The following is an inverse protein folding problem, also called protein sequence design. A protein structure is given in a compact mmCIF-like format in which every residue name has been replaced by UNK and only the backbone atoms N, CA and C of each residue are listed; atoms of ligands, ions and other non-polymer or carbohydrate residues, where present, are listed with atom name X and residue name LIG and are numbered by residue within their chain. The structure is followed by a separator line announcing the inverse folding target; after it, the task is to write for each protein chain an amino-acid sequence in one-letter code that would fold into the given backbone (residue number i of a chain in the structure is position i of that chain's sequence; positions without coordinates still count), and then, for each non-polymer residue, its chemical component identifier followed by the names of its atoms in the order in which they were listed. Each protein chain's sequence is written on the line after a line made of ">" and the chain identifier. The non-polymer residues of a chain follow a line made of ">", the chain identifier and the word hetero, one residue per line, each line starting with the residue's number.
data_IF_522379605689
#
_entry.id   IF_522379605689
#
_cell.length_a   1.000
_cell.length_b   1.000
_cell.length_c   1.000
_cell.angle_alpha   90.00
_cell.angle_beta   90.00
_cell.angle_gamma   90.00
#
_symmetry.space_group_name_H-M   'P 1'
#
loop_
_entity.id
_entity.type
_entity.pdbx_description
1 polymer ?
#
# COMPACT_ATOMS: atom_id res chain seq x y z
N UNK A 1 -9.19 -18.29 -4.46
CA UNK A 1 -9.19 -17.02 -3.35
C UNK A 1 -7.65 -16.34 -2.97
N UNK A 2 -7.36 -15.11 -2.39
CA UNK A 2 -7.09 -14.24 -2.31
C UNK A 2 -5.88 -15.33 -1.74
N UNK A 3 -4.71 -15.21 -1.45
CA UNK A 3 -3.26 -15.40 -0.71
C UNK A 3 -2.91 -14.00 0.34
N UNK A 4 -3.69 -14.27 1.33
CA UNK A 4 -3.55 -13.40 2.19
C UNK A 4 -1.65 -12.66 2.49
N UNK A 5 -1.05 -13.78 2.77
CA UNK A 5 0.35 -12.93 2.68
C UNK A 5 0.61 -12.39 1.54
N UNK A 6 0.32 -12.69 0.12
CA UNK A 6 0.79 -12.07 -1.07
C UNK A 6 0.08 -10.44 -0.64
N UNK A 7 -1.33 -10.56 0.31
CA UNK A 7 -1.65 -9.34 -0.08
C UNK A 7 -1.39 -8.36 1.48
N UNK A 8 -0.65 -8.71 1.91
CA UNK A 8 0.35 -7.97 3.37
C UNK A 8 1.43 -7.87 2.66
N UNK A 9 2.41 -8.57 1.54
CA UNK A 9 3.76 -8.06 0.75
C UNK A 9 3.20 -6.99 -0.12
N UNK A 10 1.78 -6.51 -0.97
CA UNK A 10 1.33 -6.09 -1.59
C UNK A 10 1.45 -4.46 -0.86
N UNK A 11 0.55 -4.74 0.02
CA UNK A 11 0.32 -3.68 1.44
C UNK A 11 1.91 -3.02 1.64
N UNK A 12 2.43 -3.76 2.16
CA UNK A 12 4.05 -3.69 2.75
C UNK A 12 4.66 -2.82 1.86
N UNK A 13 4.87 -3.40 0.78
CA UNK A 13 5.62 -2.87 -0.82
C UNK A 13 4.79 -1.23 -1.15
N UNK A 14 3.65 -1.21 -0.88
CA UNK A 14 2.88 0.17 -1.05
C UNK A 14 3.11 1.01 -0.34
N UNK A 15 2.93 0.22 1.34
CA UNK A 15 3.37 1.24 2.48
C UNK A 15 4.50 2.14 1.91
N UNK A 16 5.87 1.52 1.77
CA UNK A 16 7.03 1.62 1.47
C UNK A 16 7.42 2.66 0.17
N UNK A 17 6.75 2.73 -0.33
CA UNK A 17 6.63 3.26 -1.91
C UNK A 17 6.15 4.32 -1.65
N UNK A 18 4.75 4.76 -1.00
CA UNK A 18 4.62 6.06 -0.32
C UNK A 18 5.49 6.76 0.35
N UNK A 19 5.95 6.26 1.11
CA UNK A 19 7.02 6.46 2.53
C UNK A 19 8.08 7.08 1.45
N UNK A 20 8.29 6.53 0.60
CA UNK A 20 9.70 6.85 -0.14
C UNK A 20 9.24 8.15 -1.61
N UNK A 21 8.02 8.45 -1.60
CA UNK A 21 7.92 9.19 -2.46
C UNK A 21 8.17 8.50 -4.41
N UNK A 22 7.69 6.92 -4.29
CA UNK A 22 8.35 6.72 -5.76
C UNK A 22 7.41 5.56 -5.91
N UNK A 23 5.36 6.15 -6.02
CA UNK A 23 4.92 5.28 -6.35
C UNK A 23 4.44 5.54 -7.72
N UNK A 24 5.16 7.16 -8.64
CA UNK A 24 4.28 6.97 -9.79
C UNK A 24 2.61 7.55 -9.51
N UNK A 25 2.16 7.47 -10.99
CA UNK A 25 0.49 7.81 -10.50
C UNK A 25 -0.15 6.34 -10.20
N UNK A 26 -1.36 6.46 -10.72
CA UNK A 26 -2.27 4.66 -10.09
C UNK A 26 -2.09 3.68 -10.77
N UNK A 27 -1.72 4.08 -12.67
CA UNK A 27 -1.31 3.45 -13.27
C UNK A 27 0.52 2.45 -12.63
N UNK A 28 1.26 3.84 -12.40
CA UNK A 28 2.46 2.61 -12.53
C UNK A 28 2.13 1.77 -11.54
N UNK A 29 1.12 2.74 -10.41
CA UNK A 29 1.92 1.72 -8.89
C UNK A 29 0.76 0.36 -9.37
N UNK A 30 -0.21 -0.05 -10.16
CA UNK A 30 -0.62 -1.00 -10.32
C UNK A 30 0.22 -1.96 -11.14
N UNK A 31 1.37 -1.36 -12.01
CA UNK A 31 2.27 -2.01 -12.19
C UNK A 31 3.00 -2.88 -11.68
N UNK A 32 3.87 -1.68 -10.47
CA UNK A 32 4.62 -1.99 -9.74
C UNK A 32 4.14 -3.39 -8.53
N UNK A 33 3.02 -2.83 -8.06
CA UNK A 33 1.97 -3.94 -7.01
C UNK A 33 1.90 -5.46 -8.12
N UNK A 34 1.89 -5.56 -9.39
CA UNK A 34 1.40 -6.51 -10.46
C UNK A 34 -0.45 -6.69 -9.84
N UNK A 35 -1.24 -5.48 -9.73
CA UNK A 35 -2.78 -5.50 -9.49
C UNK A 35 -3.46 -4.74 -10.76
N UNK A 36 -4.65 -4.52 -10.38
CA UNK A 36 -5.28 -3.23 -11.42
C UNK A 36 -5.46 -2.36 -10.53
N UNK A 37 -5.84 -1.36 -11.29
CA UNK A 37 -5.69 0.07 -10.54
C UNK A 37 -7.15 0.16 -9.33
N UNK A 38 -8.00 -0.76 -9.97
CA UNK A 38 -9.19 -0.51 -8.90
C UNK A 38 -8.27 -0.87 -7.28
N UNK A 39 -7.80 -2.21 -7.39
CA UNK A 39 -6.92 -2.86 -6.68
C UNK A 39 -6.20 -2.12 -5.52
N UNK A 40 -5.32 -1.02 -6.64
CA UNK A 40 -4.50 -0.05 -5.83
C UNK A 40 -5.58 1.06 -4.95
N UNK A 41 -6.43 1.32 -5.71
CA UNK A 41 -7.29 2.54 -4.70
C UNK A 41 -8.10 2.05 -3.33
N UNK A 42 -8.50 0.30 -3.61
CA UNK A 42 -8.78 -0.74 -3.00
C UNK A 42 -7.59 -0.40 -1.39
N UNK A 43 -6.49 -0.52 -1.89
CA UNK A 43 -5.36 -0.31 -0.57
C UNK A 43 -5.39 0.63 -0.42
N UNK A 44 -5.45 1.92 -1.19
CA UNK A 44 -5.04 3.34 -0.56
C UNK A 44 -6.54 3.74 0.48
N UNK A 45 -7.70 3.31 0.27
CA UNK A 45 -8.71 3.61 1.00
C UNK A 45 -9.02 2.92 2.27
N UNK A 46 -7.97 1.46 2.10
CA UNK A 46 -7.81 0.62 3.23
C UNK A 46 -6.84 1.40 4.36
N UNK A 47 -6.11 1.99 3.65
CA UNK A 47 -5.00 2.54 4.59
C UNK A 47 -5.36 3.89 5.40
N UNK A 48 -6.56 4.67 4.37
CA UNK A 48 -6.99 5.64 5.13
C UNK A 48 -8.00 5.55 5.95
N UNK A 49 -8.74 4.15 5.63
CA UNK A 49 -9.62 3.86 6.86
C UNK A 49 -8.67 3.31 8.25
N UNK A 50 -7.40 3.41 8.01
CA UNK A 50 -6.53 2.65 9.30
C UNK A 50 -5.96 4.24 10.02
N UNK A 51 -6.09 5.00 9.00
CA UNK A 51 -6.10 6.57 9.65
C UNK A 51 -4.60 7.32 8.51
N UNK A 52 -4.48 6.96 7.78
CA UNK A 52 -3.59 7.35 7.01
C UNK A 52 -3.96 8.26 6.31
N UNK A 53 -3.65 9.67 6.13
CA UNK A 53 -4.04 10.80 5.33
C UNK A 53 -2.95 10.70 3.92
N UNK A 54 -3.34 10.10 3.06
CA UNK A 54 -2.55 10.50 1.63
C UNK A 54 -3.34 10.77 0.52
N UNK A 55 -2.23 12.02 0.05
CA UNK A 55 -2.10 13.17 -0.67
C UNK A 55 -1.84 12.44 -2.15
N UNK A 56 -2.25 13.21 -3.86
CA UNK A 56 -1.01 12.47 -4.88
C UNK A 56 -0.71 14.21 -5.15
N UNK A 57 0.50 13.75 -5.61
CA UNK A 57 1.37 15.19 -6.26
C UNK A 57 1.57 15.14 -8.02
N UNK A 58 0.64 15.60 -8.80
CA UNK A 58 0.79 15.44 -10.17
C UNK A 58 2.03 15.90 -10.47
N UNK A 59 3.12 17.14 -10.10
CA UNK A 59 3.95 17.51 -10.19
C UNK A 59 5.38 16.56 -10.01
N UNK A 60 5.10 15.85 -8.78
CA UNK A 60 6.27 14.93 -8.55
C UNK A 60 5.93 13.68 -8.74
N UNK A 61 4.58 13.29 -9.46
CA UNK A 61 4.29 11.82 -9.58
C UNK A 61 4.39 10.81 -8.63
N UNK A 62 3.64 11.44 -7.62
CA UNK A 62 4.07 9.91 -6.32
C UNK A 62 2.37 10.56 -5.36
N UNK A 63 2.14 9.43 -4.62
CA UNK A 63 1.58 9.71 -3.30
C UNK A 63 2.48 9.67 -2.77
N UNK A 64 2.13 10.17 -1.33
CA UNK A 64 3.08 11.00 -0.33
C UNK A 64 1.91 10.61 1.16
N UNK A 65 2.29 11.00 2.56
CA UNK A 65 1.43 10.60 3.35
C UNK A 65 1.79 12.70 4.26
N UNK A 66 0.54 12.60 4.69
CA UNK A 66 0.24 13.84 4.81
C UNK A 66 0.23 14.22 6.61
N UNK A 67 0.67 12.67 7.27
CA UNK A 67 0.62 12.81 8.26
C UNK A 67 1.90 11.73 8.85
N UNK A 68 2.36 11.39 10.12
CA UNK A 68 2.93 10.53 10.36
C UNK A 68 2.05 8.92 10.47
N UNK A 69 2.10 8.38 9.40
CA UNK A 69 1.33 6.84 9.09
C UNK A 69 2.13 5.98 9.50
N UNK A 70 2.20 5.17 10.70
CA UNK A 70 3.13 3.90 10.46
C UNK A 70 1.92 2.62 10.42
N UNK A 71 2.21 1.30 9.64
CA UNK A 71 1.76 0.14 9.58
C UNK A 71 1.90 -0.97 9.87
N UNK A 72 2.07 -1.78 11.01
CA UNK A 72 2.93 -2.79 11.02
C UNK A 72 1.88 -4.29 10.57
N UNK A 73 2.40 -4.81 9.91
CA UNK A 73 1.90 -5.74 9.69
C UNK A 73 2.55 -7.32 10.15
N UNK A 74 2.08 -7.73 11.20
CA UNK A 74 1.71 -9.13 11.81
C UNK A 74 1.21 -10.10 11.27
N UNK A 75 2.12 -11.12 11.04
CA UNK A 75 2.17 -12.30 10.83
C UNK A 75 2.72 -13.50 11.49
N UNK A 76 1.77 -14.35 12.11
CA UNK A 76 2.62 -15.47 13.21
C UNK A 76 2.04 -16.83 12.52
N UNK A 77 2.85 -17.91 12.66
CA UNK A 77 2.28 -19.18 12.46
C UNK A 77 2.72 -19.83 13.51
N UNK A 78 1.63 -20.16 13.70
CA UNK A 78 2.06 -21.64 15.54
C UNK A 78 1.77 -22.63 14.78
N UNK A 79 2.64 -23.55 15.39
CA UNK A 79 2.33 -25.26 14.98
C UNK A 79 2.76 -25.51 16.07
N UNK A 80 1.21 -25.92 16.57
CA UNK A 80 1.56 -26.80 17.57
C UNK A 80 1.70 -28.67 17.52
N UNK A 81 2.56 -28.84 18.49
CA UNK A 81 2.68 -30.47 17.90
C UNK A 81 2.25 -31.00 19.09
#
# INVERSE_FOLDING_TARGET
>A
AMNTIRQIERMEKLHGLILREMTGDSLDLSVKLGVSRRMVNYYLQEFRDYGARIAYSPVRKTYYYLNDFEIIFKFEIKVSC
#
